data_IF_886321784738
#
_entry.id   IF_886321784738
#
_cell.length_a   1.000
_cell.length_b   1.000
_cell.length_c   1.000
_cell.angle_alpha   90.00
_cell.angle_beta   90.00
_cell.angle_gamma   90.00
#
_symmetry.space_group_name_H-M   'P 1'
#
loop_
_entity.id
_entity.type
_entity.pdbx_description
1 polymer ?
#
# COMPACT_ATOMS: atom_id res chain seq x y z
N UNK A 1 -46.98 -31.79 -42.82
CA UNK A 1 -45.69 -30.44 -43.29
C UNK A 1 -45.06 -30.23 -42.28
N UNK A 2 -43.88 -29.90 -42.58
CA UNK A 2 -42.31 -29.69 -42.25
C UNK A 2 -42.50 -27.91 -42.23
N UNK A 3 -42.07 -27.28 -41.18
CA UNK A 3 -41.23 -26.00 -41.06
C UNK A 3 -39.99 -26.33 -42.11
N UNK A 4 -39.63 -24.88 -42.10
CA UNK A 4 -38.52 -24.46 -43.10
C UNK A 4 -37.24 -24.42 -41.74
N UNK A 5 -36.07 -24.74 -42.01
CA UNK A 5 -35.01 -24.78 -41.42
C UNK A 5 -33.89 -23.73 -42.09
N UNK A 6 -32.63 -24.07 -40.98
CA UNK A 6 -32.03 -22.96 -42.04
C UNK A 6 -31.27 -23.63 -43.15
N UNK A 7 -31.36 -24.71 -43.39
CA UNK A 7 -30.94 -25.24 -44.33
C UNK A 7 -31.89 -26.27 -45.54
N UNK A 8 -33.13 -26.10 -45.33
CA UNK A 8 -34.11 -27.07 -45.96
C UNK A 8 -35.30 -25.84 -45.91
N UNK A 9 -35.75 -25.91 -47.13
CA UNK A 9 -37.50 -25.11 -47.75
C UNK A 9 -38.89 -26.20 -46.57
N UNK A 10 -39.61 -25.14 -46.40
CA UNK A 10 -41.09 -25.77 -45.64
C UNK A 10 -41.48 -27.03 -46.95
N UNK A 11 -41.43 -27.89 -46.13
CA UNK A 11 -42.93 -28.32 -46.85
C UNK A 11 -44.01 -28.86 -46.53
N UNK A 12 -44.80 -28.72 -47.66
CA UNK A 12 -46.29 -28.92 -47.24
C UNK A 12 -47.21 -30.21 -48.01
N UNK A 13 -48.48 -30.59 -47.46
CA UNK A 13 -48.90 -32.01 -48.38
C UNK A 13 -49.82 -31.15 -48.99
N UNK A 14 -50.03 -32.03 -50.56
CA UNK A 14 -51.27 -31.25 -51.50
C UNK A 14 -52.04 -31.54 -50.47
N UNK A 15 -53.00 -30.69 -50.99
CA UNK A 15 -54.91 -30.82 -51.07
C UNK A 15 -55.45 -30.85 -51.85
N UNK A 16 -57.14 -31.28 -51.53
CA UNK A 16 -57.63 -31.17 -53.06
C UNK A 16 -58.40 -30.00 -53.09
N UNK A 17 -58.72 -28.96 -53.53
CA UNK A 17 -59.49 -27.66 -53.66
C UNK A 17 -60.94 -28.14 -53.26
N UNK A 18 -61.22 -28.64 -54.39
CA UNK A 18 -62.89 -29.20 -54.61
C UNK A 18 -63.00 -30.25 -52.95
N UNK A 19 -62.40 -30.52 -52.30
CA UNK A 19 -62.97 -31.09 -51.06
C UNK A 19 -62.25 -31.12 -49.73
N UNK A 20 -60.96 -30.73 -49.84
CA UNK A 20 -60.01 -30.17 -48.40
C UNK A 20 -59.17 -31.26 -48.31
N UNK A 21 -59.81 -32.39 -48.94
CA UNK A 21 -58.84 -33.99 -48.28
C UNK A 21 -57.09 -33.39 -48.70
N UNK A 22 -56.51 -33.55 -47.52
CA UNK A 22 -55.05 -33.59 -47.22
C UNK A 22 -54.51 -35.16 -48.42
N UNK A 23 -53.61 -35.14 -49.30
CA UNK A 23 -53.10 -36.11 -49.43
C UNK A 23 -51.30 -36.07 -48.43
N UNK A 24 -51.67 -36.99 -47.38
CA UNK A 24 -50.34 -36.91 -46.53
C UNK A 24 -49.21 -37.57 -46.87
N UNK A 25 -49.41 -38.40 -47.97
CA UNK A 25 -48.20 -39.39 -48.40
C UNK A 25 -47.32 -38.95 -49.85
N UNK A 26 -47.62 -37.65 -50.14
CA UNK A 26 -46.96 -36.99 -51.02
C UNK A 26 -47.00 -35.46 -50.31
N UNK A 27 -45.81 -34.97 -50.47
CA UNK A 27 -45.24 -33.58 -50.12
C UNK A 27 -44.54 -32.73 -51.05
N UNK A 28 -44.53 -31.28 -51.58
CA UNK A 28 -44.05 -30.32 -52.18
C UNK A 28 -42.98 -29.19 -51.54
N UNK A 29 -42.06 -28.86 -51.58
CA UNK A 29 -41.34 -27.79 -51.06
C UNK A 29 -41.82 -26.64 -51.50
N UNK A 30 -41.71 -24.97 -50.44
CA UNK A 30 -42.17 -24.65 -51.13
C UNK A 30 -41.90 -23.24 -50.30
N UNK A 31 -40.94 -22.25 -50.70
CA UNK A 31 -39.89 -20.94 -50.35
C UNK A 31 -38.61 -21.47 -50.30
N UNK A 32 -38.06 -20.91 -49.53
CA UNK A 32 -36.29 -21.13 -49.90
C UNK A 32 -36.04 -21.79 -48.43
N UNK A 33 -34.68 -22.13 -47.87
CA UNK A 33 -34.54 -22.01 -46.31
C UNK A 33 -34.42 -20.90 -46.07
N UNK A 34 -34.82 -20.67 -44.69
CA UNK A 34 -34.30 -19.87 -43.81
C UNK A 34 -32.77 -18.93 -43.86
N UNK A 35 -32.12 -19.78 -44.06
CA UNK A 35 -30.65 -19.81 -43.82
C UNK A 35 -30.09 -19.50 -42.50
N UNK A 36 -28.63 -19.44 -42.52
CA UNK A 36 -28.34 -19.08 -40.70
C UNK A 36 -28.37 -17.55 -40.48
N UNK A 37 -28.42 -17.24 -39.27
CA UNK A 37 -28.21 -16.27 -38.35
C UNK A 37 -27.42 -16.15 -37.58
N UNK A 38 -26.03 -16.00 -37.60
CA UNK A 38 -25.59 -16.31 -36.67
C UNK A 38 -25.17 -14.97 -35.64
N UNK A 39 -25.03 -15.29 -33.95
CA UNK A 39 -24.50 -14.48 -33.25
C UNK A 39 -23.15 -14.58 -33.01
N UNK A 40 -22.40 -13.18 -33.12
CA UNK A 40 -20.96 -14.07 -32.51
C UNK A 40 -20.13 -13.74 -31.00
N UNK A 41 -19.97 -14.48 -30.89
CA UNK A 41 -19.35 -14.73 -29.38
C UNK A 41 -17.41 -14.85 -29.70
N UNK A 42 -16.66 -13.81 -28.48
CA UNK A 42 -15.45 -14.00 -28.53
C UNK A 42 -15.13 -14.46 -27.00
N UNK A 43 -14.36 -15.91 -27.65
CA UNK A 43 -13.15 -16.84 -26.29
C UNK A 43 -12.28 -15.83 -26.23
N UNK A 44 -11.43 -15.59 -25.51
CA UNK A 44 -10.62 -15.11 -25.12
C UNK A 44 -9.52 -15.44 -24.28
N UNK A 45 -8.34 -16.02 -24.15
CA UNK A 45 -7.43 -16.51 -23.17
C UNK A 45 -7.17 -15.62 -22.55
N UNK A 46 -6.51 -15.89 -20.96
CA UNK A 46 -6.51 -15.04 -19.77
C UNK A 46 -5.50 -13.87 -20.31
N UNK A 47 -4.31 -14.55 -20.75
CA UNK A 47 -3.43 -13.06 -21.29
C UNK A 47 -3.78 -12.46 -22.22
N UNK A 48 -4.90 -12.57 -22.59
CA UNK A 48 -5.04 -11.60 -23.99
C UNK A 48 -4.30 -12.22 -25.33
N UNK A 49 -3.42 -13.32 -25.07
CA UNK A 49 -3.02 -13.70 -26.89
C UNK A 49 -3.24 -14.27 -27.62
N UNK A 50 -4.06 -14.93 -27.41
CA UNK A 50 -5.43 -15.65 -28.25
C UNK A 50 -7.18 -15.25 -28.17
N UNK A 51 -7.49 -15.25 -29.57
CA UNK A 51 -8.79 -14.72 -29.05
C UNK A 51 -9.44 -15.76 -30.26
N UNK A 52 -10.65 -16.10 -30.21
CA UNK A 52 -11.23 -16.95 -31.03
C UNK A 52 -12.62 -16.62 -31.23
N UNK A 53 -13.30 -16.22 -32.37
CA UNK A 53 -14.54 -16.13 -33.12
C UNK A 53 -15.42 -17.33 -33.01
N UNK A 54 -16.74 -17.22 -31.85
CA UNK A 54 -17.55 -18.46 -32.15
C UNK A 54 -18.79 -17.96 -32.57
N UNK A 55 -19.19 -18.36 -34.05
CA UNK A 55 -20.73 -18.25 -34.35
C UNK A 55 -21.83 -19.27 -34.06
N UNK A 56 -22.58 -18.37 -33.56
CA UNK A 56 -23.82 -19.76 -33.02
C UNK A 56 -25.00 -19.40 -33.98
N UNK A 57 -25.47 -20.26 -34.58
CA UNK A 57 -27.08 -19.49 -35.47
C UNK A 57 -28.13 -19.93 -34.27
N UNK A 58 -28.55 -18.85 -34.30
CA UNK A 58 -29.69 -18.36 -33.68
C UNK A 58 -30.90 -19.25 -33.26
N UNK A 59 -31.46 -20.01 -34.79
CA UNK A 59 -32.06 -20.50 -35.35
C UNK A 59 -32.47 -22.09 -35.04
N UNK A 60 -30.56 -22.59 -34.61
CA UNK A 60 -29.96 -23.73 -34.06
C UNK A 60 -29.02 -24.16 -33.63
N UNK A 61 -28.87 -23.95 -32.64
CA UNK A 61 -27.68 -23.80 -31.50
C UNK A 61 -26.30 -24.67 -31.84
N UNK A 62 -27.04 -25.87 -32.61
CA UNK A 62 -26.10 -26.68 -33.18
C UNK A 62 -25.39 -26.56 -34.46
N UNK A 63 -25.64 -25.19 -35.18
CA UNK A 63 -24.97 -24.97 -36.12
C UNK A 63 -24.03 -24.01 -35.56
N UNK A 64 -22.29 -24.15 -35.04
CA UNK A 64 -21.53 -23.50 -34.79
C UNK A 64 -20.54 -23.30 -35.85
N UNK A 65 -19.65 -22.16 -36.28
CA UNK A 65 -18.51 -21.78 -36.70
C UNK A 65 -17.89 -21.05 -35.76
N UNK A 66 -16.32 -21.92 -35.65
CA UNK A 66 -15.12 -21.60 -35.13
C UNK A 66 -13.98 -21.00 -35.49
N UNK A 67 -13.47 -19.84 -35.00
CA UNK A 67 -12.51 -19.70 -36.29
C UNK A 67 -11.50 -18.63 -35.00
N UNK A 68 -9.81 -18.98 -35.22
CA UNK A 68 -9.14 -18.28 -34.68
C UNK A 68 -9.28 -17.14 -35.57
N UNK A 69 -8.76 -16.06 -34.40
CA UNK A 69 -8.62 -14.52 -34.67
C UNK A 69 -6.74 -14.16 -35.06
N UNK A 70 -6.49 -13.24 -35.60
CA UNK A 70 -5.64 -12.09 -35.12
C UNK A 70 -5.19 -11.24 -34.35
N UNK A 71 -4.10 -11.57 -33.45
CA UNK A 71 -4.35 -10.67 -32.05
C UNK A 71 -3.30 -9.87 -32.13
N UNK A 72 -3.25 -8.84 -32.06
CA UNK A 72 -2.65 -7.69 -31.67
C UNK A 72 -2.28 -7.19 -30.33
N UNK A 73 -1.19 -6.22 -29.83
CA UNK A 73 -1.33 -6.01 -28.40
C UNK A 73 -0.76 -4.46 -28.27
N UNK A 74 -1.02 -3.93 -27.70
CA UNK A 74 -0.44 -2.17 -27.15
C UNK A 74 0.20 -2.14 -25.52
N UNK A 75 0.57 -2.38 -25.58
CA UNK A 75 1.44 -1.82 -23.65
C UNK A 75 1.41 -0.61 -23.76
N UNK A 76 1.03 -0.09 -22.47
CA UNK A 76 0.97 1.18 -21.73
C UNK A 76 1.85 0.73 -20.33
N UNK A 77 3.49 0.58 -20.44
CA UNK A 77 3.87 0.82 -19.15
C UNK A 77 3.61 1.11 -17.49
N UNK A 78 3.41 0.33 -16.88
CA UNK A 78 3.03 0.84 -15.55
C UNK A 78 4.51 2.18 -15.07
N UNK A 79 3.90 2.86 -14.46
CA UNK A 79 4.89 3.71 -13.61
C UNK A 79 4.60 3.56 -12.00
N UNK A 80 5.36 4.03 -10.79
CA UNK A 80 5.34 3.64 -9.39
C UNK A 80 4.06 3.99 -8.88
N UNK A 81 2.88 4.64 -9.67
CA UNK A 81 1.91 5.45 -8.80
C UNK A 81 0.17 4.99 -10.24
N UNK A 82 0.98 4.53 -11.03
CA UNK A 82 0.14 4.55 -12.32
C UNK A 82 0.21 3.33 -12.69
N UNK A 83 -1.04 2.53 -12.94
CA UNK A 83 -1.30 1.43 -13.58
C UNK A 83 -0.81 1.18 -15.05
N UNK A 84 -0.48 0.77 -15.62
CA UNK A 84 -0.22 0.57 -16.87
C UNK A 84 -1.39 -0.35 -17.53
N UNK A 85 -1.16 -0.76 -18.82
CA UNK A 85 -2.55 -1.93 -19.65
C UNK A 85 -1.85 -2.89 -20.60
N UNK A 86 -2.17 -3.70 -21.01
CA UNK A 86 -2.34 -4.32 -22.33
C UNK A 86 -3.52 -4.52 -22.97
N UNK A 87 -3.72 -3.52 -23.99
CA UNK A 87 -4.56 -3.58 -24.62
C UNK A 87 -4.65 -4.47 -26.02
N UNK A 88 -5.39 -5.71 -26.10
CA UNK A 88 -5.43 -6.59 -26.79
C UNK A 88 -6.69 -6.23 -27.85
N UNK A 89 -6.12 -6.44 -28.99
CA UNK A 89 -7.17 -6.35 -30.22
C UNK A 89 -7.33 -7.73 -31.39
N UNK A 90 -8.43 -8.09 -31.85
CA UNK A 90 -8.79 -9.85 -32.07
C UNK A 90 -8.94 -9.44 -33.49
N UNK A 91 -9.26 -9.57 -34.36
CA UNK A 91 -9.21 -9.09 -36.38
C UNK A 91 -9.48 -10.45 -36.55
N UNK A 92 -10.52 -10.43 -37.17
CA UNK A 92 -10.51 -11.34 -38.55
C UNK A 92 -11.78 -11.26 -39.43
N UNK A 93 -11.83 -11.63 -40.54
CA UNK A 93 -12.88 -11.49 -41.62
C UNK A 93 -13.23 -12.79 -41.92
N UNK A 94 -14.52 -13.25 -41.96
CA UNK A 94 -15.19 -14.49 -42.49
C UNK A 94 -16.68 -13.98 -43.42
N UNK A 95 -16.36 -14.83 -44.86
CA UNK A 95 -17.74 -14.33 -45.62
C UNK A 95 -18.16 -13.38 -45.98
N UNK A 96 -16.54 -12.40 -46.07
CA UNK A 96 -16.82 -10.97 -46.13
C UNK A 96 -17.34 -10.15 -45.30
N UNK A 97 -17.32 -10.84 -43.90
CA UNK A 97 -18.13 -9.88 -42.79
C UNK A 97 -16.88 -9.54 -41.75
N UNK A 98 -16.28 -8.84 -41.47
CA UNK A 98 -15.44 -8.44 -40.52
C UNK A 98 -16.05 -8.45 -39.32
N UNK A 99 -15.14 -8.99 -37.93
CA UNK A 99 -15.21 -9.11 -36.71
C UNK A 99 -14.01 -8.34 -35.87
N UNK A 100 -14.42 -8.36 -35.25
CA UNK A 100 -12.78 -7.32 -34.26
C UNK A 100 -13.62 -7.56 -32.51
N UNK A 101 -12.84 -7.94 -31.67
CA UNK A 101 -13.19 -7.60 -30.21
C UNK A 101 -11.83 -7.03 -29.35
N UNK A 102 -12.06 -6.12 -28.27
CA UNK A 102 -10.81 -6.18 -27.60
C UNK A 102 -10.48 -6.49 -26.04
N UNK A 103 -9.77 -7.14 -25.66
CA UNK A 103 -9.24 -6.99 -24.23
C UNK A 103 -8.57 -5.82 -23.92
N UNK A 104 -8.75 -5.66 -22.26
CA UNK A 104 -8.05 -4.83 -21.84
C UNK A 104 -7.46 -5.88 -20.49
N UNK A 105 -6.48 -5.80 -20.00
CA UNK A 105 -5.17 -6.48 -19.21
C UNK A 105 -5.13 -5.27 -18.12
N UNK A 106 -5.21 -5.34 -16.79
CA UNK A 106 -4.62 -3.82 -16.25
C UNK A 106 -3.30 -4.81 -15.89
N UNK A 107 -2.10 -3.86 -15.74
CA UNK A 107 -0.57 -4.18 -15.04
C UNK A 107 -0.96 -3.43 -13.99
N UNK A 108 -0.69 -3.56 -12.89
CA UNK A 108 -0.86 -2.99 -11.39
C UNK A 108 0.36 -2.03 -11.99
N UNK A 109 0.46 -0.95 -10.50
CA UNK A 109 1.60 -0.10 -10.44
C UNK A 109 2.36 -0.79 -10.07
N UNK A 110 3.63 -0.24 -9.99
CA UNK A 110 4.80 -1.04 -9.60
C UNK A 110 5.45 -0.65 -8.11
N UNK A 111 4.57 0.46 -7.70
CA UNK A 111 5.43 0.99 -6.23
C UNK A 111 6.23 1.46 -6.06
N UNK A 112 6.52 2.17 -4.72
CA UNK A 112 7.71 3.09 -4.78
C UNK A 112 8.77 1.89 -4.03
N UNK A 113 10.05 2.01 -4.83
CA UNK A 113 11.33 1.29 -4.33
C UNK A 113 12.04 1.99 -3.51
N UNK A 114 12.04 2.67 -2.43
CA UNK A 114 13.12 3.54 -1.62
C UNK A 114 14.24 2.92 -1.49
N UNK A 115 15.18 4.50 -1.11
CA UNK A 115 16.73 3.62 -1.16
C UNK A 115 16.88 3.98 0.26
N UNK A 116 17.70 3.31 1.02
CA UNK A 116 18.23 3.77 2.40
C UNK A 116 18.15 4.78 3.10
N UNK A 117 18.11 6.19 2.47
CA UNK A 117 17.59 7.52 2.84
C UNK A 117 19.06 7.78 3.46
N UNK A 118 18.83 9.11 3.41
CA UNK A 118 19.53 10.33 3.81
C UNK A 118 19.64 10.91 4.86
N UNK A 119 20.54 11.21 5.69
CA UNK A 119 19.89 12.03 6.70
C UNK A 119 20.31 13.39 6.77
N UNK A 120 19.15 14.14 6.77
CA UNK A 120 18.99 15.46 6.40
C UNK A 120 19.63 16.32 7.76
N UNK A 121 18.83 16.33 8.54
CA UNK A 121 18.83 16.44 9.67
C UNK A 121 19.27 15.46 11.05
N UNK A 122 19.93 15.54 12.07
CA UNK A 122 20.53 14.82 12.97
C UNK A 122 19.09 15.15 14.13
N UNK A 123 18.79 13.97 14.27
CA UNK A 123 18.50 14.28 15.92
C UNK A 123 19.15 14.55 17.00
N UNK A 124 18.38 15.59 17.72
CA UNK A 124 19.24 16.48 19.14
C UNK A 124 18.52 15.65 19.98
N UNK A 125 18.57 16.01 21.53
CA UNK A 125 18.31 15.00 22.83
C UNK A 125 16.62 15.93 22.84
N UNK A 126 16.21 16.80 22.03
CA UNK A 126 15.18 17.61 22.61
C UNK A 126 14.64 17.84 20.96
N UNK A 127 15.53 17.49 20.50
CA UNK A 127 14.80 18.10 18.80
C UNK A 127 14.89 16.59 17.45
N UNK A 128 13.68 16.37 16.78
CA UNK A 128 13.45 15.52 15.46
C UNK A 128 14.32 15.56 14.64
N UNK A 129 14.82 14.38 14.26
CA UNK A 129 15.89 14.00 12.81
C UNK A 129 14.78 14.63 12.05
N UNK A 130 15.24 14.25 10.46
CA UNK A 130 14.52 14.18 9.24
C UNK A 130 15.80 13.31 8.86
N UNK A 131 14.92 11.81 7.96
CA UNK A 131 15.59 11.11 6.93
C UNK A 131 14.89 11.61 5.67
N UNK A 132 15.67 11.66 4.51
CA UNK A 132 15.20 11.68 2.99
C UNK A 132 15.38 10.51 2.40
N UNK A 133 14.41 9.83 2.07
CA UNK A 133 14.14 8.63 0.63
C UNK A 133 14.28 8.86 -0.25
N UNK A 134 14.71 8.07 -1.37
CA UNK A 134 14.77 8.87 -2.58
C UNK A 134 14.43 6.99 -3.13
N UNK A 135 13.67 7.33 -4.47
CA UNK A 135 12.52 6.26 -5.02
C UNK A 135 14.10 6.29 -5.99
N UNK A 136 14.06 4.67 -6.31
CA UNK A 136 15.01 4.14 -7.10
C UNK A 136 14.28 4.52 -8.65
N UNK A 137 13.37 4.47 -8.91
CA UNK A 137 12.60 4.01 -10.40
C UNK A 137 12.34 5.37 -10.69
N UNK A 138 11.52 6.18 -9.71
CA UNK A 138 11.45 7.76 -10.14
C UNK A 138 11.67 8.88 -9.67
N UNK A 139 12.80 8.74 -9.25
CA UNK A 139 13.74 9.74 -8.43
C UNK A 139 12.81 10.31 -7.36
N UNK A 140 11.13 10.34 -7.11
CA UNK A 140 10.61 11.15 -6.04
C UNK A 140 11.20 10.81 -4.75
N UNK A 141 10.83 11.97 -3.84
CA UNK A 141 11.85 12.06 -2.63
C UNK A 141 10.12 11.88 -1.72
N UNK A 142 10.48 11.20 -0.15
CA UNK A 142 9.94 11.50 1.14
C UNK A 142 10.50 11.34 2.46
N UNK A 143 10.20 12.62 3.43
CA UNK A 143 10.84 12.65 4.12
C UNK A 143 10.22 11.78 5.52
N UNK A 144 10.95 11.35 6.01
CA UNK A 144 10.45 10.91 7.28
C UNK A 144 11.44 11.67 8.85
N UNK A 145 10.59 11.57 9.77
CA UNK A 145 10.90 12.41 11.01
C UNK A 145 11.53 11.82 11.35
N UNK A 146 12.67 11.25 12.75
CA UNK A 146 12.95 10.63 13.43
C UNK A 146 12.67 11.14 14.99
N UNK A 147 12.51 10.59 16.40
CA UNK A 147 12.40 10.59 17.33
C UNK A 147 13.59 11.90 17.86
N UNK A 148 13.36 12.57 18.73
CA UNK A 148 14.38 13.15 19.43
C UNK A 148 14.99 12.19 20.25
N UNK A 149 16.48 11.99 20.71
CA UNK A 149 17.09 11.29 21.39
C UNK A 149 17.15 10.82 22.41
N UNK A 150 16.04 12.00 23.40
CA UNK A 150 16.01 12.25 24.44
C UNK A 150 17.68 12.17 25.31
N UNK A 151 17.56 13.40 26.90
CA UNK A 151 18.42 13.49 27.25
C UNK A 151 19.20 12.20 28.37
N UNK A 152 20.32 12.07 28.21
CA UNK A 152 21.40 11.20 29.20
C UNK A 152 22.15 11.86 30.32
N UNK A 153 21.18 11.29 31.16
CA UNK A 153 21.59 12.05 32.48
C UNK A 153 23.11 12.24 32.91
N UNK A 154 23.83 12.98 33.09
CA UNK A 154 25.27 13.19 33.97
C UNK A 154 25.59 12.90 35.38
N UNK A 155 26.25 12.87 35.74
CA UNK A 155 26.96 13.01 37.09
C UNK A 155 26.72 14.23 37.93
N UNK A 156 25.61 14.01 39.17
CA UNK A 156 25.65 15.23 40.34
C UNK A 156 26.77 16.16 40.16
N UNK A 157 26.27 17.24 39.55
CA UNK A 157 27.59 18.61 40.16
C UNK A 157 26.89 19.21 41.95
N UNK A 158 27.50 19.83 42.35
CA UNK A 158 27.06 20.82 43.59
C UNK A 158 27.78 21.96 43.04
N UNK A 159 26.14 23.06 43.02
CA UNK A 159 26.31 24.24 42.69
C UNK A 159 25.65 25.33 43.94
N UNK A 160 26.26 26.53 44.10
CA UNK A 160 25.39 27.07 44.87
C UNK A 160 25.59 26.96 46.51
N UNK A 161 27.07 26.55 46.32
CA UNK A 161 27.64 25.90 47.99
C UNK A 161 27.45 26.94 49.02
N UNK A 162 26.59 27.20 50.32
CA UNK A 162 27.04 27.90 50.96
C UNK A 162 26.88 26.97 51.99
N UNK A 163 28.62 27.02 52.96
CA UNK A 163 29.02 25.90 53.98
C UNK A 163 28.28 25.64 55.45
N UNK A 164 27.58 25.15 55.79
CA UNK A 164 27.48 25.17 57.21
C UNK A 164 28.27 25.05 58.41
N UNK A 165 27.72 25.91 59.44
CA UNK A 165 28.69 26.48 60.51
C UNK A 165 27.88 26.20 61.53
N UNK A 166 28.95 25.70 63.00
CA UNK A 166 28.44 25.29 64.03
C UNK A 166 26.71 25.90 64.69
N UNK A 167 26.56 27.46 64.11
CA UNK A 167 25.92 28.27 64.25
C UNK A 167 24.34 28.22 63.41
N UNK A 168 24.94 28.11 62.21
CA UNK A 168 23.46 27.68 61.38
C UNK A 168 24.00 26.60 59.88
N UNK A 169 22.47 25.87 59.74
CA UNK A 169 22.69 25.10 58.38
C UNK A 169 23.24 25.53 56.96
N UNK A 170 24.00 24.88 56.26
CA UNK A 170 24.36 25.18 55.09
C UNK A 170 23.49 24.77 54.00
N UNK A 171 23.49 24.64 52.73
CA UNK A 171 22.83 24.31 51.59
C UNK A 171 23.96 24.03 50.40
N UNK A 172 23.68 23.77 49.49
CA UNK A 172 23.96 23.35 48.31
C UNK A 172 23.15 22.69 47.00
N UNK A 173 23.13 22.76 45.97
CA UNK A 173 22.49 22.53 44.77
C UNK A 173 22.88 21.53 44.55
N UNK A 174 21.94 20.17 44.40
CA UNK A 174 21.96 19.07 43.43
C UNK A 174 21.88 19.19 42.24
N UNK A 175 22.53 19.73 41.32
CA UNK A 175 22.43 19.43 39.85
C UNK A 175 22.90 18.37 38.99
N UNK A 176 22.10 18.09 37.55
CA UNK A 176 22.10 17.28 36.73
C UNK A 176 21.95 17.73 35.38
N UNK A 177 23.08 17.67 34.50
CA UNK A 177 23.05 17.88 33.58
C UNK A 177 22.78 16.72 32.26
N UNK A 178 22.46 17.17 31.10
CA UNK A 178 22.91 15.93 30.20
C UNK A 178 24.06 16.03 29.77
N UNK A 179 24.44 14.69 29.78
CA UNK A 179 25.88 14.83 28.75
C UNK A 179 26.11 15.06 27.53
N UNK A 180 24.99 15.10 26.89
CA UNK A 180 24.90 14.99 25.37
C UNK A 180 24.81 17.01 24.98
N UNK A 181 23.99 17.27 25.20
CA UNK A 181 23.52 18.83 25.05
C UNK A 181 23.65 19.70 26.45
N UNK A 182 23.92 19.59 27.31
CA UNK A 182 24.76 20.42 28.74
C UNK A 182 22.94 20.83 29.17
N UNK A 183 21.98 20.58 29.04
CA UNK A 183 20.92 21.42 29.42
C UNK A 183 20.62 20.56 31.23
N UNK A 184 19.93 21.17 31.70
CA UNK A 184 20.08 21.18 33.21
C UNK A 184 18.54 20.19 33.38
N UNK A 185 18.58 19.05 34.29
CA UNK A 185 17.82 17.97 33.82
C UNK A 185 16.91 18.02 35.15
N UNK A 186 17.77 18.16 36.06
CA UNK A 186 16.83 18.49 37.80
C UNK A 186 17.82 19.43 38.97
N UNK A 187 17.23 19.95 39.40
CA UNK A 187 17.65 20.71 40.64
C UNK A 187 17.05 20.53 41.90
N UNK A 188 17.80 20.19 42.68
CA UNK A 188 17.42 19.88 44.39
C UNK A 188 18.42 20.48 45.31
N UNK A 189 18.13 21.80 45.68
CA UNK A 189 18.79 22.00 47.19
C UNK A 189 18.73 21.09 48.65
N UNK A 190 19.85 20.88 48.77
CA UNK A 190 20.02 19.62 49.90
C UNK A 190 20.72 20.78 51.11
N UNK A 191 19.75 20.46 52.31
CA UNK A 191 20.44 21.22 53.51
C UNK A 191 21.49 20.61 53.74
N UNK A 192 23.02 21.27 54.15
CA UNK A 192 23.92 20.82 55.02
C UNK A 192 23.67 20.67 56.63
N UNK A 193 23.54 19.76 57.48
CA UNK A 193 24.08 19.87 58.46
C UNK A 193 24.49 20.58 59.55
N UNK A 194 24.28 21.27 60.58
CA UNK A 194 25.37 22.27 61.40
C UNK A 194 26.62 21.65 61.55
N UNK A 195 27.57 22.26 61.70
CA UNK A 195 28.90 21.03 62.10
C UNK A 195 29.22 21.07 63.36
N UNK A 196 29.84 20.64 63.95
CA UNK A 196 30.18 20.44 65.60
C UNK A 196 31.40 21.50 65.69
N UNK A 197 31.10 22.39 67.07
CA UNK A 197 31.92 22.80 67.84
C UNK A 197 33.29 22.38 67.94
N UNK A 198 34.19 22.89 67.41
CA UNK A 198 35.70 22.80 67.53
C UNK A 198 35.84 23.26 68.36
N UNK A 199 36.49 22.28 69.52
CA UNK A 199 36.14 22.35 70.85
C UNK A 199 37.94 22.61 71.03
N UNK A 200 38.18 24.01 71.65
CA UNK A 200 39.90 23.83 71.50
C UNK A 200 40.17 23.79 73.30
N UNK A 201 40.69 23.68 73.89
CA UNK A 201 41.15 24.03 75.31
C UNK A 201 41.94 25.47 75.76
N UNK A 202 40.69 25.85 75.86
CA UNK A 202 41.42 27.43 75.75
C UNK A 202 41.82 27.95 77.51
N UNK A 203 42.31 27.12 78.47
CA UNK A 203 42.86 27.13 79.06
C UNK A 203 43.25 26.54 80.75
N UNK A 204 43.68 25.70 81.06
CA UNK A 204 43.30 24.79 82.35
C UNK A 204 43.50 25.77 83.35
N UNK A 205 42.25 26.43 84.25
CA UNK A 205 42.58 26.33 85.68
C UNK A 205 43.29 25.60 86.83
N UNK A 206 44.32 25.64 87.70
CA UNK A 206 44.51 24.52 88.10
C UNK A 206 43.97 24.63 89.47
N UNK A 207 43.47 24.13 89.82
CA UNK A 207 42.89 23.48 91.66
C UNK A 207 44.11 24.00 92.43
N UNK A 208 43.55 24.81 93.40
CA UNK A 208 44.31 25.68 94.71
C UNK A 208 43.55 25.21 95.60
N UNK A 209 44.19 25.35 96.98
CA UNK A 209 43.63 24.20 98.34
C UNK A 209 42.49 25.16 98.72
N UNK A 210 42.54 26.46 98.15
CA UNK A 210 41.25 27.25 98.63
C UNK A 210 40.16 27.33 97.52
N UNK A 211 40.58 26.70 96.23
CA UNK A 211 39.33 27.21 95.11
C UNK A 211 39.44 25.80 93.87
N UNK A 212 38.06 25.28 93.78
CA UNK A 212 38.00 24.18 92.69
C UNK A 212 38.51 24.52 91.55
N UNK A 213 39.67 24.16 90.55
CA UNK A 213 39.56 23.88 89.33
C UNK A 213 38.33 23.72 88.14
N UNK A 214 38.00 24.41 87.59
CA UNK A 214 37.11 24.31 86.42
C UNK A 214 37.40 23.92 84.68
#
# INVERSE_FOLDING_TARGET
AQAATCTTAAKYYYSCDNCGRVNRKKTFKHGDSLGHDYAPKYEWSANGNTCKLVLTCTRDSSHVISEPMTVTSKITQASCENDGAKVCTAKCTLNGKSYQSTKKIAIGALGHRWDSGVVKKKALCAAEGLIRYTCERCQKTKDEKTEPLGHTQGKAVYENVNLATCQAEGSRDKVIYCTVCKAELSRTTEILPKTDHDRTLVGEKKATCMGGGY
#
